data_IF_505494377386
#
_entry.id   IF_505494377386
#
_cell.length_a   1.000
_cell.length_b   1.000
_cell.length_c   1.000
_cell.angle_alpha   90.00
_cell.angle_beta   90.00
_cell.angle_gamma   90.00
#
_symmetry.space_group_name_H-M   'P 1'
#
loop_
_entity.id
_entity.type
_entity.pdbx_description
1 polymer ?
#
# COMPACT_ATOMS: atom_id res chain seq x y z
N UNK A 1 -14.90 4.51 5.61
CA UNK A 1 -14.64 3.25 5.29
C UNK A 1 -12.96 3.19 4.81
N UNK A 2 -12.21 3.46 3.56
CA UNK A 2 -10.66 3.30 3.74
C UNK A 2 -10.13 3.18 5.00
N UNK A 3 -9.65 4.23 5.80
CA UNK A 3 -9.82 4.73 6.85
C UNK A 3 -9.74 3.80 8.09
N UNK A 4 -11.10 3.16 7.81
CA UNK A 4 -11.45 1.66 9.18
C UNK A 4 -10.89 0.61 8.91
N UNK A 5 -11.04 0.03 7.57
CA UNK A 5 -9.70 -0.62 7.18
C UNK A 5 -8.69 -0.63 7.20
N UNK A 6 -8.34 0.76 7.31
CA UNK A 6 -6.29 0.55 7.64
C UNK A 6 -5.95 0.19 9.10
N UNK A 7 -7.16 0.89 10.48
CA UNK A 7 -6.71 0.56 11.44
C UNK A 7 -7.32 -1.04 11.73
N UNK A 8 -7.65 -1.68 11.07
CA UNK A 8 -7.94 -3.15 11.06
C UNK A 8 -6.56 -4.12 10.74
N UNK A 9 -5.36 -3.18 10.14
CA UNK A 9 -4.46 -4.15 9.94
C UNK A 9 -3.14 -3.92 10.88
N UNK A 10 -2.72 -4.65 11.25
CA UNK A 10 -1.75 -4.82 12.39
C UNK A 10 -0.11 -4.62 11.28
N UNK A 11 -0.14 -3.57 11.20
CA UNK A 11 1.17 -3.63 10.03
C UNK A 11 2.61 -3.77 10.80
N UNK A 12 3.01 -3.82 12.09
CA UNK A 12 3.66 -4.02 12.86
C UNK A 12 4.12 -5.51 12.99
N UNK A 13 2.67 -6.44 13.24
CA UNK A 13 3.19 -7.30 13.25
C UNK A 13 3.27 -8.19 11.72
N UNK A 14 2.84 -7.62 10.65
CA UNK A 14 3.53 -7.91 9.76
C UNK A 14 4.73 -7.65 9.13
N UNK A 15 5.23 -6.86 9.84
CA UNK A 15 6.37 -6.02 9.97
C UNK A 15 7.56 -7.54 10.64
N UNK A 16 7.13 -7.78 11.84
CA UNK A 16 7.98 -8.85 12.73
C UNK A 16 7.36 -10.42 12.30
N UNK A 17 6.66 -10.72 11.87
CA UNK A 17 5.73 -11.77 11.45
C UNK A 17 6.43 -12.72 9.94
N UNK A 18 5.82 -11.61 9.19
CA UNK A 18 6.32 -12.11 7.60
C UNK A 18 7.78 -11.73 7.37
N UNK A 19 7.90 -10.57 7.52
CA UNK A 19 9.08 -9.92 6.96
C UNK A 19 10.34 -9.95 8.01
N UNK A 20 9.86 -10.96 9.42
CA UNK A 20 11.34 -10.93 10.33
C UNK A 20 11.61 -9.82 10.48
N UNK A 21 11.19 -8.22 10.98
CA UNK A 21 12.17 -7.10 11.28
C UNK A 21 12.53 -6.52 10.01
N UNK A 22 12.66 -7.34 8.85
CA UNK A 22 13.06 -6.57 7.55
C UNK A 22 12.55 -5.82 6.81
N UNK A 23 11.55 -5.08 7.20
CA UNK A 23 10.93 -4.33 6.54
C UNK A 23 9.95 -3.06 7.84
N UNK A 24 9.96 -1.88 7.16
CA UNK A 24 9.07 -0.47 7.74
C UNK A 24 7.55 -0.49 7.67
N UNK A 25 6.86 0.20 8.78
CA UNK A 25 5.48 0.62 8.30
C UNK A 25 5.41 1.77 6.94
N UNK A 26 4.72 1.40 5.95
CA UNK A 26 4.41 2.42 5.26
C UNK A 26 3.94 3.17 5.68
N UNK A 27 4.10 4.75 5.22
CA UNK A 27 2.65 5.86 6.11
C UNK A 27 2.36 6.49 4.14
N UNK A 28 3.06 7.04 3.07
CA UNK A 28 2.56 7.34 1.85
C UNK A 28 3.27 6.54 0.70
N UNK A 29 3.00 6.75 -0.48
CA UNK A 29 4.36 5.74 -1.52
C UNK A 29 5.40 6.87 -1.72
N UNK A 30 5.84 7.80 -0.59
CA UNK A 30 6.74 7.95 -0.64
C UNK A 30 8.02 7.15 0.66
N UNK A 31 9.65 6.72 -0.14
CA UNK A 31 10.15 6.51 0.60
C UNK A 31 10.35 6.68 1.73
N UNK A 32 10.33 6.24 3.16
CA UNK A 32 10.56 6.47 4.70
C UNK A 32 12.08 8.08 4.69
N UNK A 33 13.02 7.20 4.20
CA UNK A 33 13.98 8.36 4.29
C UNK A 33 14.30 9.32 2.80
N UNK A 34 13.33 9.25 2.21
CA UNK A 34 13.33 10.03 1.04
C UNK A 34 13.36 11.75 1.46
N UNK A 35 13.82 12.25 0.81
CA UNK A 35 13.58 13.76 1.20
C UNK A 35 11.83 14.45 0.44
N UNK A 36 11.32 13.50 0.09
CA UNK A 36 10.15 13.82 -0.82
C UNK A 36 9.09 12.79 0.26
N UNK A 37 9.63 12.51 1.41
CA UNK A 37 8.64 11.48 2.50
C UNK A 37 8.45 13.39 3.56
N UNK A 38 7.02 13.55 4.09
CA UNK A 38 6.63 14.24 4.70
C UNK A 38 7.12 13.36 6.17
N UNK A 39 8.03 14.10 7.21
CA UNK A 39 8.10 13.19 8.46
C UNK A 39 7.65 13.73 9.31
N UNK A 40 6.40 14.66 8.98
CA UNK A 40 5.41 14.66 9.99
C UNK A 40 4.32 13.94 9.91
N UNK A 41 4.09 13.18 9.05
CA UNK A 41 2.93 11.86 8.74
C UNK A 41 3.48 10.92 9.75
N UNK A 42 2.10 9.91 10.22
CA UNK A 42 2.51 9.29 11.12
C UNK A 42 1.12 7.71 10.75
N UNK A 43 1.68 6.60 10.17
CA UNK A 43 0.77 5.35 9.95
C UNK A 43 0.14 5.49 10.77
N UNK A 44 -1.22 5.40 10.15
CA UNK A 44 -2.69 5.24 10.79
C UNK A 44 -1.87 4.04 12.16
N UNK A 45 -2.67 3.67 13.28
CA UNK A 45 -2.19 2.87 14.29
C UNK A 45 -3.59 1.77 14.03
N UNK A 46 -2.88 0.80 13.97
CA UNK A 46 -3.93 -1.15 14.22
C UNK A 46 -4.07 -0.25 16.14
N UNK A 47 -5.65 -0.31 15.57
CA UNK A 47 -7.00 0.41 16.25
C UNK A 47 -8.23 -0.41 16.08
N UNK A 48 -8.47 -1.80 16.43
CA UNK A 48 -9.74 -2.36 15.93
C UNK A 48 -10.94 -1.46 16.91
N UNK A 49 -10.69 -0.60 17.81
CA UNK A 49 -11.72 -0.20 18.04
C UNK A 49 -12.44 1.08 17.36
N UNK A 50 -11.18 1.89 17.21
CA UNK A 50 -11.26 3.22 15.93
C UNK A 50 -11.98 2.75 14.92
N UNK A 51 -11.82 1.53 14.22
CA UNK A 51 -12.10 1.05 12.77
C UNK A 51 -13.47 0.80 13.24
N UNK A 52 -14.16 0.05 14.28
CA UNK A 52 -15.27 0.05 14.47
C UNK A 52 -16.49 0.73 14.35
N UNK A 53 -16.04 1.91 15.34
CA UNK A 53 -16.39 3.44 15.44
C UNK A 53 -16.35 4.07 14.02
N UNK A 54 -15.84 3.84 13.12
CA UNK A 54 -15.53 4.37 12.07
C UNK A 54 -16.38 3.51 10.78
N UNK A 55 -16.86 2.18 10.97
CA UNK A 55 -17.63 1.43 10.20
C UNK A 55 -18.85 1.75 10.83
N UNK A 56 -19.08 1.83 12.29
CA UNK A 56 -20.82 2.12 12.65
C UNK A 56 -20.60 3.55 11.94
N UNK A 57 -20.29 4.50 11.89
CA UNK A 57 -20.35 5.92 11.63
C UNK A 57 -20.27 5.82 9.79
N UNK A 58 -20.54 5.16 9.48
CA UNK A 58 -20.53 4.73 8.22
C UNK A 58 -21.89 3.99 7.93
N UNK A 59 -22.32 3.37 8.58
CA UNK A 59 -23.79 2.93 8.33
C UNK A 59 -23.29 1.52 8.39
N UNK A 60 -22.32 0.85 9.02
CA UNK A 60 -22.23 -0.89 8.91
C UNK A 60 -22.11 -1.39 10.44
N UNK A 61 -23.35 -2.11 10.48
CA UNK A 61 -23.69 -2.61 11.81
C UNK A 61 -23.96 -4.27 11.78
N UNK A 62 -23.95 -5.26 12.84
CA UNK A 62 -24.16 -6.51 12.68
C UNK A 62 -25.90 -6.22 12.95
N UNK A 63 -26.73 -6.53 12.07
CA UNK A 63 -28.36 -6.21 12.34
C UNK A 63 -29.04 -7.37 12.57
N UNK A 64 -28.25 -8.34 12.19
CA UNK A 64 -29.30 -9.56 12.13
C UNK A 64 -28.47 -10.46 13.28
N UNK A 65 -27.31 -10.60 13.71
CA UNK A 65 -26.43 -11.09 15.03
C UNK A 65 -25.45 -12.43 14.34
N UNK A 66 -25.74 -12.51 13.37
CA UNK A 66 -24.49 -13.64 12.69
C UNK A 66 -22.98 -13.22 12.81
N UNK A 67 -22.96 -11.77 13.65
CA UNK A 67 -21.36 -11.60 13.49
C UNK A 67 -20.85 -10.95 12.50
N UNK A 68 -21.09 -10.75 11.17
CA UNK A 68 -21.19 -9.83 10.22
C UNK A 68 -21.72 -8.63 9.69
N UNK A 69 -21.06 -7.68 9.80
CA UNK A 69 -21.71 -6.75 9.50
C UNK A 69 -22.27 -5.94 8.62
N UNK A 70 -23.46 -5.50 8.37
CA UNK A 70 -23.91 -5.43 6.87
C UNK A 70 -24.57 -3.70 7.26
N UNK A 71 -24.96 -3.45 5.67
CA UNK A 71 -25.61 -2.36 5.36
C UNK A 71 -26.47 -2.27 4.40
N UNK A 72 -27.64 -1.77 4.50
CA UNK A 72 -28.85 -1.71 3.40
C UNK A 72 -28.98 -2.64 3.11
N UNK A 73 -29.34 -4.38 3.77
CA UNK A 73 -29.37 -5.56 3.28
C UNK A 73 -28.36 -6.57 2.89
N UNK A 74 -27.23 -5.75 3.08
CA UNK A 74 -25.72 -6.31 1.95
C UNK A 74 -24.77 -6.77 3.52
N UNK A 75 -24.53 -7.54 3.41
CA UNK A 75 -23.58 -8.31 4.31
C UNK A 75 -22.01 -7.76 4.15
N UNK A 76 -21.03 -7.15 4.97
CA UNK A 76 -19.63 -6.81 4.73
C UNK A 76 -19.14 -8.13 3.79
N UNK A 77 -19.11 -8.27 2.76
CA UNK A 77 -18.63 -9.76 2.82
C UNK A 77 -17.29 -8.82 1.25
N UNK A 78 -16.05 -9.26 1.18
CA UNK A 78 -15.54 -8.89 -0.25
C UNK A 78 -14.39 -10.37 -0.40
N UNK A 79 -13.57 -10.33 -1.59
CA UNK A 79 -12.49 -11.54 -2.34
C UNK A 79 -11.43 -10.52 -2.33
N UNK A 80 -10.50 -11.02 -1.48
CA UNK A 80 -9.43 -10.59 -1.62
C UNK A 80 -8.73 -11.52 -2.92
N UNK A 81 -7.74 -11.46 -3.96
CA UNK A 81 -7.41 -11.62 -4.61
C UNK A 81 -5.42 -12.17 -4.17
N UNK A 82 -5.03 -13.18 -4.52
CA UNK A 82 -4.15 -13.87 -4.12
C UNK A 82 -3.39 -14.20 -4.74
N UNK A 83 -1.74 -14.20 -5.20
CA UNK A 83 -1.25 -14.36 -6.18
C UNK A 83 -0.80 -15.70 -5.70
N UNK A 84 -1.33 -17.03 -6.70
CA UNK A 84 -0.26 -17.71 -6.03
C UNK A 84 0.99 -18.58 -5.93
N UNK A 85 1.79 -17.63 -6.62
CA UNK A 85 3.69 -17.93 -6.96
C UNK A 85 4.19 -17.11 -5.46
N UNK A 86 3.21 -16.12 -4.68
CA UNK A 86 3.42 -15.28 -3.59
C UNK A 86 3.93 -15.75 -2.51
N UNK A 87 5.07 -16.33 -1.89
CA UNK A 87 5.35 -17.00 -0.64
C UNK A 87 4.70 -15.35 0.99
N UNK A 88 5.03 -14.45 0.65
CA UNK A 88 4.54 -13.19 1.11
C UNK A 88 3.08 -13.36 1.32
N UNK A 89 1.93 -13.28 0.14
CA UNK A 89 0.65 -13.48 0.15
C UNK A 89 0.32 -14.54 0.86
N UNK A 90 0.34 -15.67 0.93
CA UNK A 90 0.56 -16.87 1.56
C UNK A 90 0.43 -16.32 3.26
N UNK A 91 1.27 -15.76 3.33
CA UNK A 91 1.41 -15.82 4.61
C UNK A 91 0.55 -14.68 5.38
N UNK A 92 0.72 -13.55 4.38
CA UNK A 92 -0.50 -12.35 5.09
C UNK A 92 -1.76 -12.53 4.27
N UNK A 93 -2.26 -13.29 4.01
CA UNK A 93 -3.69 -13.12 3.76
C UNK A 93 -4.75 -13.75 4.74
N UNK A 94 -4.03 -15.10 5.30
CA UNK A 94 -5.05 -15.54 6.40
C UNK A 94 -4.90 -15.11 7.48
N UNK A 95 -3.57 -13.95 7.94
CA UNK A 95 -3.89 -12.56 8.41
C UNK A 95 -4.77 -11.85 8.74
N UNK A 96 -4.73 -11.24 7.78
CA UNK A 96 -5.66 -9.66 6.91
C UNK A 96 -6.83 -10.68 7.57
N UNK A 97 -7.53 -11.76 6.87
CA UNK A 97 -8.75 -12.48 7.40
C UNK A 97 -9.16 -13.06 8.46
N UNK A 98 -8.29 -12.71 9.46
CA UNK A 98 -8.34 -12.82 11.05
C UNK A 98 -8.80 -11.77 11.76
N UNK A 99 -7.72 -10.70 11.22
CA UNK A 99 -7.76 -9.68 11.58
C UNK A 99 -9.62 -8.60 10.87
N UNK A 100 -9.79 -9.00 9.64
CA UNK A 100 -11.26 -8.17 9.48
C UNK A 100 -12.15 -9.09 9.74
N UNK A 101 -12.32 -10.60 10.33
CA UNK A 101 -13.03 -11.62 10.56
C UNK A 101 -13.74 -11.20 12.24
N UNK A 102 -12.32 -10.50 13.10
CA UNK A 102 -12.50 -9.84 14.18
C UNK A 102 -13.31 -8.44 14.59
N UNK A 103 -13.54 -8.02 13.37
CA UNK A 103 -14.36 -6.28 13.03
C UNK A 103 -15.66 -7.06 12.85
N UNK A 104 -15.61 -8.17 12.44
CA UNK A 104 -17.14 -8.66 11.52
C UNK A 104 -17.50 -8.46 10.52
N UNK A 105 -16.26 -8.84 9.51
CA UNK A 105 -15.82 -8.06 8.09
C UNK A 105 -15.65 -9.74 7.35
N UNK A 106 -16.47 -10.07 6.29
CA UNK A 106 -16.20 -11.63 5.66
C UNK A 106 -15.05 -11.52 4.39
N UNK A 107 -14.03 -11.82 4.51
CA UNK A 107 -12.82 -11.67 3.93
C UNK A 107 -12.62 -13.00 3.31
N UNK A 108 -12.85 -13.53 1.99
CA UNK A 108 -13.04 -14.73 1.22
C UNK A 108 -11.54 -14.45 0.57
N UNK A 109 -10.65 -15.60 0.20
CA UNK A 109 -9.56 -15.38 -0.88
C UNK A 109 -9.32 -16.19 -1.89
N UNK A 110 -8.92 -15.35 -3.14
CA UNK A 110 -9.05 -16.33 -4.30
C UNK A 110 -7.84 -16.31 -4.58
N UNK A 111 -7.12 -17.38 -4.66
CA UNK A 111 -5.71 -17.68 -5.27
C UNK A 111 -5.95 -17.64 -7.25
N UNK A 112 -5.11 -16.52 -7.44
CA UNK A 112 -4.95 -16.82 -8.98
C UNK A 112 -3.32 -16.64 -9.70
N UNK A 113 -3.24 -17.81 -10.76
CA UNK A 113 -1.92 -17.08 -11.16
C UNK A 113 -1.42 -15.36 -11.93
N UNK A 114 -0.43 -15.32 -11.88
CA UNK A 114 0.37 -13.97 -11.96
C UNK A 114 -0.67 -13.48 -13.61
N UNK A 115 -0.48 -13.98 -14.39
CA UNK A 115 -1.04 -13.53 -15.67
C UNK A 115 -2.98 -12.89 -15.38
N UNK A 116 -3.59 -14.21 -14.88
CA UNK A 116 -4.97 -14.16 -14.24
C UNK A 116 -4.80 -12.59 -13.68
N UNK A 117 -3.79 -12.43 -12.43
CA UNK A 117 -4.34 -11.18 -11.36
C UNK A 117 -3.81 -9.90 -12.55
N UNK A 118 -2.97 -9.99 -13.27
CA UNK A 118 -2.68 -8.83 -13.76
C UNK A 118 -3.52 -8.31 -15.23
N UNK A 119 -4.71 -9.46 -15.51
CA UNK A 119 -5.61 -9.35 -16.49
C UNK A 119 -6.95 -8.33 -15.55
N UNK A 120 -7.31 -9.13 -14.49
CA UNK A 120 -8.12 -8.64 -13.53
C UNK A 120 -8.03 -6.80 -12.92
N UNK A 121 -6.57 -7.06 -12.65
CA UNK A 121 -6.34 -5.00 -12.94
C UNK A 121 -6.44 -4.20 -13.82
N UNK A 122 -5.99 -4.79 -14.72
CA UNK A 122 -6.63 -4.30 -15.96
C UNK A 122 -7.86 -3.74 -16.14
N UNK A 123 -8.39 -4.97 -15.99
CA UNK A 123 -9.99 -4.47 -16.04
C UNK A 123 -10.86 -4.50 -15.13
N UNK A 124 -10.12 -4.34 -13.80
CA UNK A 124 -10.96 -3.65 -12.38
C UNK A 124 -11.72 -4.86 -11.86
N UNK A 125 -11.48 -5.85 -12.35
CA UNK A 125 -12.44 -7.18 -12.14
C UNK A 125 -12.10 -7.79 -10.93
N UNK A 126 -12.48 -7.00 -10.05
CA UNK A 126 -11.93 -7.68 -8.41
C UNK A 126 -12.17 -6.34 -7.17
N UNK A 127 -12.42 -7.26 -5.96
CA UNK A 127 -12.94 -6.63 -4.86
C UNK A 127 -11.84 -5.82 -4.21
N UNK A 128 -10.68 -7.05 -3.83
CA UNK A 128 -9.56 -5.73 -3.15
C UNK A 128 -8.22 -7.26 -3.82
N UNK A 129 -7.24 -6.31 -3.72
CA UNK A 129 -5.77 -6.90 -3.98
C UNK A 129 -4.77 -6.35 -3.44
N UNK A 130 -3.54 -7.30 -3.04
CA UNK A 130 -2.53 -6.74 -2.40
C UNK A 130 -1.34 -6.53 -3.50
N UNK A 131 -0.40 -5.24 -4.25
CA UNK A 131 0.52 -5.45 -4.57
C UNK A 131 1.98 -4.38 -4.45
N UNK A 132 2.80 -4.73 -4.40
CA UNK A 132 3.97 -3.49 -4.57
C UNK A 132 4.42 -2.83 -5.62
N UNK A 133 4.69 -1.61 -5.08
CA UNK A 133 5.30 -0.57 -6.45
C UNK A 133 6.42 -0.56 -6.45
N UNK A 134 7.19 -0.63 -7.21
CA UNK A 134 8.92 -0.36 -7.14
C UNK A 134 8.88 1.23 -7.40
N UNK A 135 9.56 2.20 -6.66
CA UNK A 135 9.65 3.42 -6.47
C UNK A 135 11.09 3.77 -6.96
N UNK A 136 11.37 5.00 -8.05
CA UNK A 136 12.55 5.45 -8.43
C UNK A 136 12.75 6.69 -7.11
N UNK A 137 13.82 6.95 -7.76
CA UNK A 137 14.84 7.85 -6.52
C UNK A 137 14.15 9.01 -6.59
N UNK A 138 13.86 9.86 -8.21
CA UNK A 138 13.25 10.77 -7.89
C UNK A 138 11.44 10.29 -8.36
N UNK A 139 11.07 10.64 -7.20
CA UNK A 139 9.25 9.49 -7.76
C UNK A 139 8.16 10.31 -8.46
N UNK A 140 8.03 9.92 -9.32
CA UNK A 140 7.06 10.30 -10.26
C UNK A 140 5.69 9.58 -10.04
N UNK A 141 4.67 10.00 -9.47
CA UNK A 141 3.35 9.72 -8.44
C UNK A 141 2.47 9.91 -9.87
N UNK A 142 2.64 10.37 -11.01
CA UNK A 142 1.51 10.50 -12.24
C UNK A 142 0.92 9.28 -12.99
N UNK A 143 1.66 7.89 -12.66
CA UNK A 143 1.43 6.55 -13.60
C UNK A 143 0.19 5.65 -12.27
N UNK A 144 0.37 6.30 -11.18
CA UNK A 144 -0.69 5.44 -10.02
C UNK A 144 -1.50 6.05 -9.56
N UNK A 145 -1.29 7.59 -9.59
CA UNK A 145 -2.12 8.63 -8.92
C UNK A 145 -2.98 9.16 -9.40
N UNK A 146 -2.64 9.55 -10.38
CA UNK A 146 -3.33 10.89 -11.71
C UNK A 146 -4.87 9.99 -12.27
N UNK A 147 -5.46 11.00 -11.95
CA UNK A 147 -6.75 10.94 -12.15
C UNK A 147 -7.22 10.10 -13.82
N UNK A 148 -6.41 10.72 -15.16
CA UNK A 148 -6.40 10.42 -16.32
C UNK A 148 -6.05 8.50 -16.61
N UNK A 149 -5.27 8.27 -15.58
CA UNK A 149 -4.73 6.98 -14.87
C UNK A 149 -5.72 6.03 -15.02
N UNK A 150 -6.77 6.23 -14.84
CA UNK A 150 -8.10 5.57 -14.24
C UNK A 150 -8.48 4.28 -16.60
N UNK A 151 -8.07 4.61 -17.56
CA UNK A 151 -8.20 4.20 -18.52
C UNK A 151 -7.62 2.49 -18.44
N UNK A 152 -8.14 2.06 -19.29
CA UNK A 152 -7.77 0.74 -19.88
C UNK A 152 -5.82 0.87 -20.15
N UNK A 153 -4.79 0.19 -19.44
CA UNK A 153 -3.88 0.21 -19.67
C UNK A 153 -2.90 1.17 -18.58
N UNK A 154 -3.71 1.84 -17.94
CA UNK A 154 -3.47 2.50 -17.13
C UNK A 154 -3.55 2.23 -15.39
N UNK A 155 -1.86 2.58 -14.79
CA UNK A 155 -2.00 2.04 -13.47
C UNK A 155 -2.68 2.60 -12.36
N UNK A 156 -3.70 3.39 -12.27
CA UNK A 156 -4.64 3.76 -11.24
C UNK A 156 -5.21 2.51 -11.27
N UNK A 157 -5.21 1.60 -10.64
CA UNK A 157 -6.09 0.10 -10.89
C UNK A 157 -6.86 0.67 -9.73
N UNK A 158 -7.41 1.30 -8.79
CA UNK A 158 -8.21 1.45 -7.89
C UNK A 158 -9.26 2.60 -8.31
N UNK A 159 -8.94 3.17 -9.66
CA UNK A 159 -9.93 4.35 -9.90
C UNK A 159 -9.93 6.19 -9.10
N UNK A 160 -9.04 5.94 -8.33
CA UNK A 160 -8.90 6.92 -7.34
C UNK A 160 -8.67 8.47 -8.39
N UNK A 161 -10.11 9.02 -7.93
CA UNK A 161 -9.74 10.41 -8.29
C UNK A 161 -9.43 11.71 -7.35
N UNK A 162 -9.03 12.52 -7.52
CA UNK A 162 -8.96 13.92 -7.04
C UNK A 162 -7.90 15.15 -7.60
N UNK A 163 -8.95 15.94 -8.05
CA UNK A 163 -8.56 17.39 -9.00
C UNK A 163 -7.62 17.98 -8.11
N UNK A 164 -7.69 18.21 -6.37
CA UNK A 164 -6.64 18.96 -5.95
C UNK A 164 -5.11 17.93 -6.12
N UNK A 165 -5.33 16.41 -6.54
CA UNK A 165 -4.23 15.74 -6.42
C UNK A 165 -3.27 15.56 -7.84
N UNK A 166 -4.24 15.96 -8.49
CA UNK A 166 -3.92 15.88 -10.31
C UNK A 166 -2.94 17.19 -10.41
N UNK A 167 -4.13 18.32 -9.55
CA UNK A 167 -3.06 19.36 -9.82
C UNK A 167 -1.25 19.53 -9.11
N UNK A 168 -1.41 18.96 -8.60
CA UNK A 168 -0.29 18.84 -7.21
C UNK A 168 0.54 18.15 -8.36
N UNK A 169 0.15 16.95 -8.56
CA UNK A 169 1.08 16.05 -9.43
C UNK A 169 1.89 16.63 -10.77
N UNK A 170 0.75 17.12 -11.43
CA UNK A 170 1.32 18.09 -12.56
C UNK A 170 1.99 18.94 -12.47
N UNK A 171 1.62 19.85 -11.24
CA UNK A 171 2.69 20.91 -11.04
C UNK A 171 4.28 20.32 -10.43
N UNK A 172 4.57 19.10 -9.46
CA UNK A 172 5.39 18.99 -9.43
C UNK A 172 6.25 17.99 -10.63
N UNK A 173 5.82 17.88 -11.88
CA UNK A 173 6.15 17.20 -13.11
C UNK A 173 6.51 18.12 -13.69
N UNK A 174 6.74 19.56 -13.79
CA UNK A 174 6.74 20.80 -14.35
C UNK A 174 8.12 21.84 -13.63
N UNK A 175 8.00 21.68 -12.31
CA UNK A 175 8.46 21.96 -11.26
C UNK A 175 10.11 22.06 -11.34
N UNK A 176 11.40 22.91 -11.51
CA UNK A 176 12.46 22.61 -11.29
C UNK A 176 13.03 22.57 -10.53
N UNK A 177 12.84 23.20 -9.48
CA UNK A 177 13.36 24.15 -8.17
C UNK A 177 13.15 22.85 -7.24
N UNK A 178 14.24 22.42 -6.66
CA UNK A 178 14.46 20.96 -5.84
C UNK A 178 13.50 21.17 -4.33
N UNK A 179 13.57 22.14 -3.89
CA UNK A 179 12.59 22.68 -2.32
C UNK A 179 11.05 22.49 -2.93
N UNK A 180 10.92 23.51 -3.65
CA UNK A 180 9.01 23.76 -4.25
C UNK A 180 9.47 22.28 -4.75
N UNK A 181 9.60 21.01 -5.87
CA UNK A 181 9.14 19.79 -5.54
C UNK A 181 8.97 19.29 -4.14
N UNK A 182 10.00 19.29 -3.69
CA UNK A 182 9.80 18.62 -2.09
C UNK A 182 8.79 18.64 -1.37
N UNK A 183 8.05 20.37 -1.91
CA UNK A 183 7.03 20.83 -1.07
C UNK A 183 5.66 20.11 -0.91
N UNK A 184 5.97 20.46 -3.14
CA UNK A 184 4.59 19.31 -3.42
C UNK A 184 4.42 18.28 -2.96
N UNK A 185 5.38 17.53 -3.30
CA UNK A 185 5.74 16.19 -2.83
C UNK A 185 5.09 15.93 -1.39
N UNK A 186 5.19 16.74 -0.25
CA UNK A 186 4.71 16.70 1.13
C UNK A 186 2.91 17.09 1.03
N UNK A 187 3.05 17.85 -0.12
CA UNK A 187 1.56 18.09 -0.12
C UNK A 187 0.49 16.67 -0.45
N UNK A 188 1.14 16.19 -1.75
CA UNK A 188 0.85 15.07 -2.20
C UNK A 188 0.25 13.95 -1.28
N UNK A 189 2.03 13.47 -0.27
CA UNK A 189 1.65 12.59 0.58
C UNK A 189 0.61 13.19 1.47
N UNK A 190 -0.03 13.97 2.14
CA UNK A 190 -0.73 14.37 2.50
C UNK A 190 -2.06 14.04 2.56
N UNK A 191 -2.45 14.41 0.83
CA UNK A 191 -3.75 14.34 0.65
C UNK A 191 -3.74 12.37 0.66
N UNK A 192 -2.71 11.58 -0.03
CA UNK A 192 -2.78 10.69 0.10
C UNK A 192 -2.71 9.65 1.10
N UNK A 193 -2.10 10.46 2.37
CA UNK A 193 -2.63 10.02 3.27
C UNK A 193 -3.93 10.25 4.17
N UNK A 194 -4.40 11.69 4.22
CA UNK A 194 -5.99 11.79 4.46
C UNK A 194 -6.79 10.98 3.78
N UNK A 195 -6.81 10.43 2.45
CA UNK A 195 -8.13 9.94 1.75
C UNK A 195 -7.49 8.67 1.71
N UNK A 196 -6.66 8.00 2.36
CA UNK A 196 -5.90 6.90 2.32
C UNK A 196 -6.80 5.99 0.89
N UNK A 197 -6.46 6.20 -0.21
CA UNK A 197 -6.98 5.28 -1.69
C UNK A 197 -5.56 3.94 -1.72
N UNK A 198 -4.89 3.61 -0.41
CA UNK A 198 -4.08 2.35 -0.47
C UNK A 198 -4.40 2.40 1.02
N UNK A 199 -4.25 1.14 1.84
CA UNK A 199 -3.67 0.74 2.65
C UNK A 199 -2.53 0.30 2.92
N UNK A 200 -1.37 0.93 3.03
CA UNK A 200 0.08 1.40 3.04
C UNK A 200 0.50 0.28 3.88
N UNK A 201 0.98 -1.04 3.31
CA UNK A 201 1.19 -2.16 4.51
C UNK A 201 2.75 -1.79 5.07
N UNK A 202 3.96 -1.44 4.29
CA UNK A 202 5.41 -1.93 4.47
C UNK A 202 6.66 -1.67 3.51
N UNK A 203 7.39 -0.75 4.18
CA UNK A 203 8.73 -1.18 2.87
C UNK A 203 9.65 -1.89 3.24
N UNK A 204 9.67 -3.42 2.96
CA UNK A 204 10.69 -4.15 2.68
C UNK A 204 12.28 -3.86 2.38
N UNK A 205 12.81 -4.51 2.98
CA UNK A 205 14.04 -3.59 3.13
C UNK A 205 14.56 -4.73 1.67
N UNK A 206 15.69 -4.49 0.79
CA UNK A 206 16.67 -5.05 -0.28
C UNK A 206 17.56 -6.18 0.49
N UNK A 207 17.57 -7.28 0.39
CA UNK A 207 18.42 -8.05 0.77
C UNK A 207 19.39 -8.41 -0.08
N UNK A 208 20.65 -8.26 0.18
CA UNK A 208 21.93 -8.62 -0.93
C UNK A 208 22.60 -9.62 0.01
N UNK A 209 22.89 -10.41 -0.92
CA UNK A 209 24.13 -12.11 -0.25
C UNK A 209 25.04 -11.67 -1.16
N UNK A 210 26.04 -11.47 -0.74
CA UNK A 210 27.28 -11.00 -1.10
C UNK A 210 28.74 -12.02 -0.82
N UNK A 211 29.19 -12.80 -1.58
CA UNK A 211 30.58 -13.96 -0.86
C UNK A 211 31.74 -13.05 -0.23
N UNK A 212 31.97 -12.93 0.80
CA UNK A 212 33.22 -12.69 1.41
C UNK A 212 34.44 -12.98 0.96
N UNK A 213 34.81 -13.77 -0.30
CA UNK A 213 35.75 -13.14 -1.32
C UNK A 213 35.94 -11.83 -2.02
N UNK A 214 34.43 -11.04 -1.85
CA UNK A 214 34.28 -9.26 -2.08
C UNK A 214 34.66 -8.89 -1.52
N UNK A 215 35.94 -7.56 -1.21
CA UNK A 215 35.99 -6.59 -0.49
C UNK A 215 35.46 -5.52 -1.17
N UNK A 216 35.47 -4.10 -0.37
CA UNK A 216 35.42 -3.10 -0.24
C UNK A 216 33.94 -2.28 -0.82
N UNK A 217 32.69 -3.72 -0.37
CA UNK A 217 31.80 -3.19 -1.11
C UNK A 217 30.88 -1.76 -0.46
N UNK A 218 30.53 -1.20 -0.99
CA UNK A 218 29.75 -0.11 -0.44
C UNK A 218 28.19 -0.36 -0.92
N UNK A 219 27.76 0.24 0.44
CA UNK A 219 25.89 -0.05 0.16
C UNK A 219 25.15 1.78 0.15
N UNK A 220 24.78 1.78 -0.44
CA UNK A 220 23.84 2.98 -0.44
C UNK A 220 22.25 2.93 -0.50
N UNK A 221 21.99 4.31 0.11
CA UNK A 221 20.67 3.75 0.18
C UNK A 221 19.32 3.61 -1.10
N UNK A 222 20.14 4.01 -2.02
CA UNK A 222 19.27 3.15 -3.77
C UNK A 222 20.22 2.03 -3.86
N UNK A 223 20.46 1.42 -3.45
CA UNK A 223 21.42 0.31 -3.94
C UNK A 223 23.10 -0.15 -3.30
N UNK A 224 23.46 -1.34 -4.39
CA UNK A 224 24.93 -1.18 -3.77
C UNK A 224 25.62 -1.42 -5.08
N UNK A 225 26.70 -0.26 -4.89
CA UNK A 225 27.82 -0.31 -6.37
C UNK A 225 28.55 -1.65 -6.21
N UNK A 226 28.91 -2.22 -6.75
CA UNK A 226 29.79 -3.39 -7.33
C UNK A 226 30.85 -2.69 -8.12
N UNK A 227 31.80 -2.00 -7.70
CA UNK A 227 33.09 -1.46 -7.78
C UNK A 227 34.09 -2.64 -8.83
N UNK A 228 34.08 -2.96 -9.69
CA UNK A 228 35.05 -4.41 -10.22
C UNK A 228 36.28 -4.19 -8.94
N UNK A 229 36.49 -5.03 -8.07
CA UNK A 229 37.04 -5.06 -7.42
C UNK A 229 38.45 -5.83 -7.93
N UNK A 230 39.71 -4.96 -8.64
CA UNK A 230 40.53 -5.83 -9.09
C UNK A 230 41.36 -6.40 -8.21
N UNK A 231 41.68 -8.18 -8.65
CA UNK A 231 42.28 -8.79 -8.25
C UNK A 231 43.52 -8.28 -7.96
#
# INVERSE_FOLDING_TARGET
MRNALTHLVDRKRICRDIYHQLAEVAVTPFFPESRFHNPKLKALEFSPQKAKKLLAEAGWRDSDGDGILDKDGRKFSFTMLQVASSTIQQKLMPLLKEEFAAAGIDMSIQVVEWSNYLQRLDKRSYDACCLGWSSNFDPDMYQVWHSSQTVPGGSNHISYCSKELDKLIEDMRMEFDSAKRIELAHKIGEIIHRDQPYTFLVWPYSLVAVSGKFNNLKVYPAGMEITPAYL
#
